data_IF_121135750628
#
_entry.id   IF_121135750628
#
_cell.length_a   1.000
_cell.length_b   1.000
_cell.length_c   1.000
_cell.angle_alpha   90.00
_cell.angle_beta   90.00
_cell.angle_gamma   90.00
#
_symmetry.space_group_name_H-M   'P 1'
#
loop_
_entity.id
_entity.type
_entity.pdbx_description
1 polymer ?
#
# COMPACT_ATOMS: atom_id res chain seq x y z
N UNK A 1 -4.82 52.73 -1.04
CA UNK A 1 -4.69 52.09 -1.21
C UNK A 1 -4.86 51.48 -2.44
N UNK A 2 -4.17 50.55 -2.91
CA UNK A 2 -3.90 50.08 -4.12
C UNK A 2 -5.18 49.44 -5.29
N UNK A 3 -5.64 49.03 -6.68
CA UNK A 3 -7.00 48.60 -6.87
C UNK A 3 -6.97 47.32 -6.49
N UNK A 4 -5.95 46.36 -6.18
CA UNK A 4 -5.96 45.22 -5.68
C UNK A 4 -6.79 45.12 -4.53
N UNK A 5 -6.31 46.17 -3.43
CA UNK A 5 -6.51 45.92 -1.91
C UNK A 5 -8.12 46.28 -1.80
N UNK A 6 -8.64 47.90 -2.76
CA UNK A 6 -9.69 47.98 -2.50
C UNK A 6 -11.03 46.66 -3.68
N UNK A 7 -10.42 46.01 -4.55
CA UNK A 7 -10.95 44.53 -5.07
C UNK A 7 -10.91 43.54 -4.05
N UNK A 8 -10.17 43.37 -3.53
CA UNK A 8 -10.61 42.36 -2.34
C UNK A 8 -11.11 42.47 -1.28
N UNK A 9 -11.57 43.70 -0.82
CA UNK A 9 -12.67 44.15 -0.10
C UNK A 9 -13.95 43.99 -0.50
N UNK A 10 -14.02 44.25 -1.54
CA UNK A 10 -15.15 44.76 -1.80
C UNK A 10 -15.60 42.73 -2.23
N UNK A 11 -14.83 41.93 -2.65
CA UNK A 11 -15.08 40.39 -3.34
C UNK A 11 -15.12 39.50 -1.51
N UNK A 12 -14.82 40.45 -0.47
CA UNK A 12 -14.29 39.39 0.63
C UNK A 12 -15.42 38.22 0.84
N UNK A 13 -16.86 38.97 1.20
CA UNK A 13 -18.01 37.97 1.23
C UNK A 13 -18.48 37.28 0.28
N UNK A 14 -17.97 37.29 -0.95
CA UNK A 14 -18.49 36.59 -1.92
C UNK A 14 -17.46 35.82 -3.07
N UNK A 15 -17.28 34.54 -2.39
CA UNK A 15 -16.53 33.90 -2.61
C UNK A 15 -16.34 33.33 -4.22
N UNK A 16 -17.41 33.33 -5.06
CA UNK A 16 -16.64 33.70 -6.64
C UNK A 16 -16.21 34.61 -6.91
N UNK A 17 -16.07 35.75 -6.61
CA UNK A 17 -15.46 37.16 -6.75
C UNK A 17 -14.43 36.71 -6.48
N UNK A 18 -14.07 36.53 -5.48
CA UNK A 18 -12.44 36.59 -4.89
C UNK A 18 -12.40 35.36 -5.93
N UNK A 19 -12.52 34.08 -6.11
CA UNK A 19 -11.78 33.15 -6.89
C UNK A 19 -11.58 33.91 -8.28
N UNK A 20 -12.06 34.34 -8.91
CA UNK A 20 -11.93 35.31 -10.23
C UNK A 20 -11.24 36.46 -10.23
N UNK A 21 -11.51 37.63 -9.23
CA UNK A 21 -10.17 38.53 -8.77
C UNK A 21 -8.87 37.51 -8.49
N UNK A 22 -8.89 36.84 -8.17
CA UNK A 22 -7.22 35.63 -7.55
C UNK A 22 -7.12 34.98 -9.16
N UNK A 23 -7.76 34.44 -10.14
CA UNK A 23 -7.72 34.19 -11.05
C UNK A 23 -7.21 34.91 -12.14
N UNK A 24 -7.68 36.20 -12.42
CA UNK A 24 -6.93 37.41 -12.87
C UNK A 24 -6.08 37.39 -12.85
N UNK A 25 -5.65 38.07 -11.40
CA UNK A 25 -4.42 38.33 -10.84
C UNK A 25 -3.22 37.38 -11.00
N UNK A 26 -3.19 36.16 -10.73
CA UNK A 26 -2.38 34.91 -10.83
C UNK A 26 -2.20 35.05 -12.73
N UNK A 27 -2.77 35.29 -13.68
CA UNK A 27 -3.06 35.16 -14.68
C UNK A 27 -1.71 36.60 -15.28
N UNK A 28 -1.82 37.42 -14.90
CA UNK A 28 -1.28 38.76 -15.31
C UNK A 28 0.22 38.52 -14.63
N UNK A 29 -0.08 38.33 -12.81
CA UNK A 29 1.50 37.68 -12.98
C UNK A 29 2.02 36.94 -13.56
N UNK A 30 2.03 35.93 -14.01
CA UNK A 30 2.38 34.54 -14.99
C UNK A 30 2.97 35.52 -16.22
N UNK A 31 2.36 35.98 -16.71
CA UNK A 31 2.14 36.68 -17.94
C UNK A 31 3.43 38.12 -17.75
N UNK A 32 3.43 38.65 -16.66
CA UNK A 32 4.44 39.26 -16.54
C UNK A 32 6.00 39.13 -16.23
N UNK A 33 5.97 37.41 -15.27
CA UNK A 33 6.64 37.06 -14.99
C UNK A 33 7.53 36.83 -16.18
N UNK A 34 6.87 36.13 -17.30
CA UNK A 34 7.47 35.23 -18.62
C UNK A 34 7.94 36.42 -19.49
N UNK A 35 7.13 37.28 -19.03
CA UNK A 35 7.50 38.71 -20.18
C UNK A 35 9.01 39.05 -19.37
N UNK A 36 9.31 39.21 -18.58
CA UNK A 36 10.51 39.77 -17.52
C UNK A 36 11.77 38.47 -17.96
N UNK A 37 11.11 37.38 -17.81
CA UNK A 37 12.30 36.01 -18.15
C UNK A 37 12.74 36.36 -19.70
N UNK A 38 11.99 36.74 -20.83
CA UNK A 38 12.40 36.78 -22.07
C UNK A 38 12.93 38.25 -22.19
N UNK A 39 12.52 39.17 -21.62
CA UNK A 39 13.79 40.31 -21.18
C UNK A 39 15.13 39.81 -20.59
N UNK A 40 15.22 39.19 -19.43
CA UNK A 40 16.60 39.10 -19.10
C UNK A 40 17.35 38.31 -19.92
N UNK A 41 16.19 37.11 -20.97
CA UNK A 41 17.24 35.90 -21.41
C UNK A 41 18.02 37.10 -23.05
N UNK A 42 16.76 37.68 -23.45
CA UNK A 42 16.81 38.60 -24.67
C UNK A 42 18.23 39.97 -24.14
N UNK A 43 18.42 40.50 -23.09
CA UNK A 43 19.02 41.17 -22.43
C UNK A 43 18.57 42.55 -22.92
N UNK A 44 16.86 43.29 -23.52
CA UNK A 44 16.30 44.05 -23.77
C UNK A 44 15.14 43.63 -23.90
N UNK A 45 14.60 45.28 -23.52
CA UNK A 45 13.10 44.98 -23.08
C UNK A 45 12.25 45.59 -24.91
N UNK A 46 10.93 44.84 -24.73
CA UNK A 46 10.56 45.35 -25.95
C UNK A 46 10.13 46.69 -27.10
N UNK A 47 10.67 46.55 -28.12
CA UNK A 47 11.33 47.49 -29.21
C UNK A 47 12.36 48.61 -28.72
N UNK A 48 13.10 48.11 -27.89
CA UNK A 48 14.46 48.53 -27.62
C UNK A 48 15.80 48.79 -28.28
N UNK A 49 16.36 49.77 -28.97
CA UNK A 49 16.61 50.18 -29.68
C UNK A 49 18.18 49.21 -29.77
N UNK A 50 18.59 48.57 -28.47
CA UNK A 50 19.95 48.06 -28.00
C UNK A 50 19.74 47.05 -28.22
N UNK A 51 18.36 46.05 -29.17
CA UNK A 51 18.31 44.66 -29.64
C UNK A 51 18.58 44.64 -30.71
N UNK A 52 18.45 45.78 -31.13
CA UNK A 52 18.64 45.59 -33.38
C UNK A 52 20.06 45.15 -33.18
N UNK A 53 20.16 44.26 -34.74
CA UNK A 53 21.09 43.45 -35.08
C UNK A 53 22.01 42.73 -34.19
N UNK A 54 21.40 42.13 -33.17
CA UNK A 54 21.46 41.47 -31.62
C UNK A 54 22.11 39.66 -31.84
N UNK A 55 21.33 39.37 -33.08
CA UNK A 55 21.16 38.26 -33.78
C UNK A 55 20.12 37.34 -33.34
N UNK A 56 19.16 37.76 -32.48
CA UNK A 56 17.83 37.16 -32.41
C UNK A 56 16.96 38.15 -31.68
N UNK A 57 15.93 37.99 -32.21
CA UNK A 57 14.33 39.00 -31.61
C UNK A 57 13.31 38.19 -30.82
N UNK A 58 12.70 39.36 -30.22
CA UNK A 58 11.28 38.67 -29.80
C UNK A 58 10.38 38.59 -31.13
N UNK A 59 10.04 37.02 -31.19
CA UNK A 59 9.22 36.70 -32.38
C UNK A 59 7.45 35.81 -32.13
N UNK A 60 6.61 37.09 -31.11
CA UNK A 60 5.04 36.97 -30.74
C UNK A 60 5.39 36.17 -29.60
N UNK A 61 3.96 35.48 -29.41
CA UNK A 61 3.71 33.80 -28.32
C UNK A 61 2.68 33.31 -28.33
N UNK A 62 2.67 32.02 -27.84
CA UNK A 62 2.03 31.09 -28.16
C UNK A 62 0.78 31.15 -26.43
N UNK A 63 -0.13 30.80 -26.81
CA UNK A 63 -1.22 30.24 -25.50
C UNK A 63 -0.92 29.37 -24.90
N UNK A 64 -0.94 29.27 -23.88
CA UNK A 64 -1.06 27.73 -23.07
C UNK A 64 -2.10 27.95 -21.80
N UNK A 65 -3.20 26.91 -21.86
CA UNK A 65 -4.06 27.24 -20.60
C UNK A 65 -3.61 26.21 -19.44
N UNK A 66 -3.48 26.77 -18.73
CA UNK A 66 -2.76 26.41 -17.25
C UNK A 66 -4.30 26.37 -16.24
N UNK A 67 -4.56 24.90 -15.86
CA UNK A 67 -5.71 25.04 -14.56
C UNK A 67 -4.97 25.32 -13.23
N UNK A 68 -5.80 26.23 -12.62
CA UNK A 68 -5.51 26.57 -11.30
C UNK A 68 -6.73 26.45 -10.10
N UNK A 69 -5.75 26.36 -8.92
CA UNK A 69 -6.96 26.02 -7.63
C UNK A 69 -8.22 27.54 -7.91
N UNK A 70 -7.80 28.49 -8.42
CA UNK A 70 -9.06 29.19 -8.74
C UNK A 70 -9.54 28.72 -10.07
N UNK A 71 -9.61 28.43 -11.09
CA UNK A 71 -9.80 27.99 -12.31
C UNK A 71 -8.74 27.87 -13.37
N UNK A 72 -9.49 27.54 -14.26
CA UNK A 72 -8.38 27.89 -15.78
C UNK A 72 -8.19 29.40 -16.28
N UNK A 73 -6.75 29.16 -15.92
CA UNK A 73 -6.33 30.59 -16.56
C UNK A 73 -5.55 30.31 -18.24
N UNK A 74 -5.23 31.41 -19.19
CA UNK A 74 -4.99 31.40 -19.86
C UNK A 74 -3.65 32.49 -20.10
N UNK A 75 -2.61 31.75 -20.54
CA UNK A 75 -0.67 32.46 -20.09
C UNK A 75 -0.34 32.57 -20.96
N UNK A 76 -0.13 33.88 -21.68
CA UNK A 76 0.99 34.23 -23.14
C UNK A 76 2.89 33.69 -22.79
N UNK A 77 3.21 33.12 -23.41
CA UNK A 77 4.09 32.50 -23.10
C UNK A 77 4.87 32.94 -24.50
N UNK A 78 5.91 33.67 -24.33
CA UNK A 78 6.85 34.61 -25.03
C UNK A 78 7.05 33.92 -25.80
N UNK A 79 8.15 34.22 -27.19
CA UNK A 79 8.99 33.50 -27.92
C UNK A 79 9.90 34.29 -28.64
N UNK A 80 11.53 34.03 -28.28
CA UNK A 80 12.41 34.09 -29.54
C UNK A 80 12.44 33.89 -30.87
N UNK A 81 12.96 34.63 -31.93
CA UNK A 81 13.15 34.00 -33.50
C UNK A 81 14.01 32.74 -33.90
N UNK A 82 14.95 32.42 -32.75
CA UNK A 82 15.79 31.49 -32.65
C UNK A 82 15.33 30.63 -31.90
N UNK A 83 14.43 30.15 -31.19
CA UNK A 83 13.57 28.95 -30.51
C UNK A 83 14.83 28.78 -29.56
N UNK A 84 15.71 29.56 -28.81
CA UNK A 84 16.47 29.02 -27.52
C UNK A 84 15.96 29.67 -26.13
N UNK A 85 15.22 30.58 -26.56
CA UNK A 85 14.46 30.65 -24.89
C UNK A 85 13.82 29.11 -24.30
N UNK A 86 14.16 29.40 -23.13
CA UNK A 86 12.71 27.85 -22.20
C UNK A 86 12.71 29.13 -20.74
N UNK A 87 11.47 28.87 -20.94
CA UNK A 87 10.86 29.55 -19.85
C UNK A 87 10.95 28.70 -18.70
N UNK A 88 11.66 29.20 -17.62
CA UNK A 88 11.83 28.85 -16.36
C UNK A 88 10.50 28.69 -14.91
N UNK A 89 9.73 29.55 -14.98
CA UNK A 89 8.54 30.36 -14.06
C UNK A 89 7.33 29.39 -14.36
N UNK A 90 7.54 28.43 -15.47
CA UNK A 90 6.34 27.53 -15.82
C UNK A 90 7.11 26.18 -16.54
N UNK A 91 7.28 25.32 -15.49
CA UNK A 91 7.74 23.35 -16.22
C UNK A 91 7.39 23.44 -17.77
N UNK A 92 8.08 22.64 -18.39
CA UNK A 92 7.34 22.56 -19.77
C UNK A 92 6.33 21.65 -19.72
N UNK A 93 5.11 21.50 -20.44
CA UNK A 93 3.71 20.52 -20.48
C UNK A 93 2.94 20.37 -19.30
N UNK A 94 3.55 21.10 -17.97
CA UNK A 94 2.94 20.67 -16.43
C UNK A 94 1.56 21.43 -16.73
N UNK A 95 0.37 21.30 -16.63
CA UNK A 95 -0.88 21.78 -16.83
C UNK A 95 -1.97 21.95 -15.20
N UNK A 96 -1.02 21.33 -13.90
CA UNK A 96 -1.41 21.02 -13.16
C UNK A 96 -1.06 21.18 -11.92
N UNK A 97 -1.31 21.61 -10.53
CA UNK A 97 -0.72 21.60 -9.25
C UNK A 97 -0.31 20.59 -8.49
N UNK A 98 0.64 20.17 -8.27
CA UNK A 98 1.09 19.22 -7.39
C UNK A 98 -0.15 19.02 -6.18
N UNK A 99 -0.54 19.36 -5.78
CA UNK A 99 -1.62 19.11 -4.45
C UNK A 99 -2.74 17.91 -4.97
N UNK A 100 -3.70 18.52 -6.11
CA UNK A 100 -4.59 17.77 -6.65
C UNK A 100 -3.90 16.53 -6.82
N UNK A 101 -3.04 16.62 -7.48
CA UNK A 101 -2.15 14.85 -7.83
C UNK A 101 -2.11 14.00 -6.76
N UNK A 102 -1.78 14.64 -5.60
CA UNK A 102 -1.60 14.00 -4.45
C UNK A 102 -2.95 13.65 -3.78
N UNK A 103 -3.92 14.42 -3.79
CA UNK A 103 -5.41 13.67 -3.42
C UNK A 103 -5.79 13.24 -4.52
N UNK A 104 -5.70 12.99 -5.76
CA UNK A 104 -5.78 11.57 -6.32
C UNK A 104 -5.03 10.62 -6.06
N UNK A 105 -4.02 10.41 -5.97
CA UNK A 105 -2.80 9.80 -5.40
C UNK A 105 -3.61 9.21 -4.01
N UNK A 106 -3.98 9.98 -3.20
CA UNK A 106 -4.35 9.52 -1.78
C UNK A 106 -5.94 8.68 -2.23
N UNK A 107 -7.01 9.21 -2.58
CA UNK A 107 -8.34 8.79 -3.09
C UNK A 107 -8.15 7.62 -3.51
N UNK A 108 -7.52 7.28 -4.64
CA UNK A 108 -7.00 6.00 -5.24
C UNK A 108 -6.64 5.15 -4.06
N UNK A 109 -6.00 5.29 -2.78
CA UNK A 109 -5.11 4.49 -1.96
C UNK A 109 -6.61 4.17 -1.60
N UNK A 110 -7.30 4.86 -0.94
CA UNK A 110 -8.43 4.63 -0.24
C UNK A 110 -9.70 3.37 -0.98
N UNK A 111 -9.03 3.27 -2.53
CA UNK A 111 -10.13 1.92 -3.09
C UNK A 111 -11.09 3.00 -3.74
N UNK A 112 -11.11 4.78 -3.84
CA UNK A 112 -12.01 5.35 -4.89
C UNK A 112 -11.65 5.20 -6.51
N UNK A 113 -12.22 4.37 -7.12
CA UNK A 113 -12.11 4.02 -8.61
C UNK A 113 -11.93 5.38 -9.66
N UNK A 114 -11.09 5.42 -10.08
CA UNK A 114 -10.88 6.55 -11.33
C UNK A 114 -12.10 7.50 -11.61
N UNK A 115 -13.04 6.69 -12.09
CA UNK A 115 -14.53 7.34 -12.52
C UNK A 115 -15.24 8.39 -11.21
N UNK A 116 -15.23 7.76 -10.27
CA UNK A 116 -15.36 8.26 -8.64
C UNK A 116 -14.34 9.82 -8.70
N UNK A 117 -12.38 9.04 -8.57
CA UNK A 117 -11.95 10.23 -8.36
C UNK A 117 -12.16 11.57 -9.25
N UNK A 118 -12.39 11.14 -10.50
CA UNK A 118 -12.67 12.60 -11.62
C UNK A 118 -13.94 13.04 -11.75
N UNK A 119 -14.96 12.43 -11.29
CA UNK A 119 -16.53 12.77 -10.81
C UNK A 119 -16.85 13.82 -9.27
N UNK A 120 -15.54 13.24 -8.22
CA UNK A 120 -15.53 13.84 -7.15
C UNK A 120 -14.82 15.21 -6.93
N UNK A 121 -13.63 15.40 -8.34
CA UNK A 121 -12.81 16.59 -7.92
C UNK A 121 -13.55 17.52 -9.77
N UNK A 122 -14.46 16.87 -10.41
CA UNK A 122 -15.47 17.80 -11.31
C UNK A 122 -16.53 18.64 -9.98
N UNK A 123 -16.92 17.99 -9.26
CA UNK A 123 -17.94 18.68 -8.26
C UNK A 123 -16.92 19.51 -7.02
N UNK A 124 -15.72 19.41 -6.95
CA UNK A 124 -15.29 20.47 -6.46
C UNK A 124 -14.50 21.49 -7.00
N UNK A 125 -14.11 21.07 -8.27
CA UNK A 125 -12.77 22.01 -8.81
C UNK A 125 -13.51 22.41 -9.75
N UNK A 126 -13.97 21.90 -10.65
CA UNK A 126 -14.58 22.05 -12.32
C UNK A 126 -14.20 20.89 -12.83
N UNK A 127 -14.36 20.96 -13.92
CA UNK A 127 -13.73 19.75 -15.27
C UNK A 127 -11.99 19.54 -15.34
N UNK A 128 -11.56 19.21 -14.55
CA UNK A 128 -9.79 19.00 -13.89
C UNK A 128 -9.86 17.61 -14.58
N UNK A 129 -9.97 16.61 -14.38
CA UNK A 129 -9.64 15.49 -14.87
C UNK A 129 -10.32 14.52 -15.55
N UNK A 130 -10.12 14.13 -16.51
CA UNK A 130 -10.83 12.48 -17.17
C UNK A 130 -10.22 11.54 -16.24
N UNK A 131 -11.04 10.26 -15.86
CA UNK A 131 -10.68 8.86 -15.46
C UNK A 131 -9.55 8.91 -16.48
N UNK A 132 -9.15 9.20 -17.10
CA UNK A 132 -7.78 8.38 -18.25
C UNK A 132 -6.55 9.31 -17.53
N UNK A 133 -6.60 10.68 -17.46
CA UNK A 133 -6.21 11.58 -16.80
C UNK A 133 -5.70 10.91 -14.76
N UNK A 134 -6.61 10.63 -14.47
CA UNK A 134 -6.46 10.24 -12.81
C UNK A 134 -5.83 8.53 -12.81
N UNK A 135 -6.11 7.64 -14.14
CA UNK A 135 -5.22 7.04 -14.37
C UNK A 135 -3.73 6.99 -14.71
N UNK A 136 -3.47 8.15 -15.55
CA UNK A 136 -1.87 8.46 -15.43
C UNK A 136 -1.36 9.04 -14.41
N UNK A 137 -1.80 9.78 -13.87
CA UNK A 137 -1.67 10.29 -11.87
C UNK A 137 -1.48 9.03 -11.30
N UNK A 138 -2.19 8.25 -11.55
CA UNK A 138 -1.72 6.88 -10.53
C UNK A 138 -0.75 6.05 -10.41
N UNK A 139 -0.45 6.40 -12.11
CA UNK A 139 0.73 5.58 -12.51
C UNK A 139 2.32 6.44 -12.08
N UNK A 140 2.26 6.97 -11.82
CA UNK A 140 3.48 7.97 -10.66
C UNK A 140 3.67 7.05 -9.30
N UNK A 141 3.32 6.34 -9.09
CA UNK A 141 2.81 5.07 -8.10
C UNK A 141 3.83 4.12 -8.32
N UNK A 142 3.94 4.01 -9.85
CA UNK A 142 4.84 2.86 -10.44
C UNK A 142 6.25 2.46 -10.11
N UNK A 143 6.91 3.37 -9.94
CA UNK A 143 8.55 3.88 -9.74
C UNK A 143 8.26 3.25 -8.22
N UNK A 144 7.43 4.27 -7.16
CA UNK A 144 7.52 4.30 -5.98
C UNK A 144 7.17 2.52 -5.41
N UNK A 145 6.55 1.91 -6.20
CA UNK A 145 5.58 0.09 -6.08
C UNK A 145 7.17 -0.50 -6.23
N UNK A 146 8.12 -0.19 -7.60
CA UNK A 146 9.31 -0.71 -7.60
C UNK A 146 10.43 -0.80 -6.76
N UNK A 147 10.25 0.78 -6.31
CA UNK A 147 11.32 0.94 -5.41
C UNK A 147 11.01 0.03 -3.77
N UNK A 148 9.69 0.12 -3.74
CA UNK A 148 9.75 -0.31 -1.99
C UNK A 148 9.61 -2.42 -2.41
N UNK A 149 9.47 -2.80 -3.55
CA UNK A 149 10.09 -4.12 -4.02
C UNK A 149 11.43 -4.31 -3.84
N UNK A 150 12.03 -3.41 -4.22
CA UNK A 150 13.73 -3.38 -4.14
C UNK A 150 14.12 -2.94 -2.42
N UNK A 151 13.39 -2.33 -1.71
CA UNK A 151 13.95 -1.78 -0.66
C UNK A 151 15.10 -2.77 0.28
N UNK A 152 16.14 -2.68 0.41
CA UNK A 152 16.63 -2.51 1.77
C UNK A 152 15.69 -3.39 2.95
N UNK A 153 15.91 -4.99 3.54
CA UNK A 153 14.77 -4.84 4.68
C UNK A 153 15.49 -4.88 5.90
N UNK A 154 15.14 -5.30 7.10
CA UNK A 154 15.69 -5.07 8.42
C UNK A 154 16.13 -6.69 8.45
N UNK A 155 17.59 -6.61 9.26
CA UNK A 155 18.07 -7.99 9.13
C UNK A 155 17.68 -9.24 9.79
N UNK A 156 15.96 -8.70 11.18
CA UNK A 156 16.03 -9.45 11.69
C UNK A 156 13.96 -8.93 12.13
N UNK A 157 13.46 -10.15 12.10
CA UNK A 157 11.98 -9.99 12.29
C UNK A 157 11.49 -10.97 13.15
N UNK A 158 10.69 -10.80 14.34
CA UNK A 158 10.43 -11.85 15.14
C UNK A 158 9.45 -12.90 14.58
N UNK A 159 8.22 -12.38 14.17
CA UNK A 159 7.23 -13.03 12.91
C UNK A 159 6.83 -12.93 12.03
N UNK A 160 6.82 -13.27 11.31
CA UNK A 160 6.71 -13.19 9.62
C UNK A 160 5.23 -13.81 9.92
N UNK A 161 4.49 -13.53 8.93
CA UNK A 161 2.69 -13.84 8.80
C UNK A 161 2.64 -14.22 7.36
N UNK A 162 2.30 -15.08 6.71
CA UNK A 162 2.04 -15.84 5.38
C UNK A 162 0.64 -16.23 5.18
N UNK A 163 0.51 -15.39 4.03
CA UNK A 163 -1.13 -16.19 3.44
C UNK A 163 -1.31 -15.11 1.66
N UNK A 164 -2.19 -16.04 1.36
CA UNK A 164 -2.48 -15.86 0.45
C UNK A 164 -3.89 -15.42 0.00
N UNK A 165 -4.11 -14.32 -0.95
CA UNK A 165 -5.22 -14.25 -1.57
C UNK A 165 -5.90 -13.43 -2.29
N UNK A 166 -7.04 -14.13 -3.32
CA UNK A 166 -7.49 -14.26 -4.27
C UNK A 166 -8.08 -12.83 -5.10
N UNK A 167 -7.94 -12.18 -5.87
CA UNK A 167 -8.02 -10.97 -6.22
C UNK A 167 -8.22 -11.01 -7.77
N UNK A 168 -9.26 -10.40 -8.27
CA UNK A 168 -9.73 -10.74 -9.72
C UNK A 168 -8.78 -9.94 -10.57
N UNK A 169 -8.12 -10.34 -11.88
CA UNK A 169 -7.13 -9.91 -12.96
C UNK A 169 -7.47 -10.29 -13.87
N UNK A 170 -7.31 -9.27 -15.07
CA UNK A 170 -7.78 -9.57 -16.29
C UNK A 170 -6.72 -10.07 -16.77
N UNK A 171 -6.27 -11.09 -17.68
CA UNK A 171 -4.69 -11.16 -18.80
C UNK A 171 -5.32 -11.29 -20.15
N UNK A 172 -5.61 -12.22 -20.60
CA UNK A 172 -6.47 -12.54 -21.61
C UNK A 172 -7.94 -12.58 -21.51
N UNK A 173 -7.90 -13.47 -20.67
CA UNK A 173 -9.26 -13.86 -19.81
C UNK A 173 -9.33 -13.59 -18.35
N UNK A 174 -10.79 -13.60 -18.04
CA UNK A 174 -10.94 -12.95 -16.49
C UNK A 174 -10.70 -13.81 -15.33
N UNK A 175 -9.74 -13.70 -14.68
CA UNK A 175 -9.43 -14.90 -13.64
C UNK A 175 -9.35 -14.18 -12.25
N UNK A 176 -9.42 -15.24 -11.10
CA UNK A 176 -8.89 -14.75 -9.73
C UNK A 176 -7.27 -15.26 -9.65
N UNK A 177 -6.55 -14.41 -9.68
CA UNK A 177 -5.32 -14.53 -9.22
C UNK A 177 -5.17 -14.35 -7.60
N UNK A 178 -3.19 -15.27 -7.35
CA UNK A 178 -3.47 -15.63 -5.76
C UNK A 178 -1.98 -14.22 -5.80
N UNK A 179 -2.80 -13.33 -4.60
CA UNK A 179 -1.77 -12.47 -4.19
C UNK A 179 -1.03 -13.06 -2.75
N UNK A 180 0.29 -13.26 -2.86
CA UNK A 180 0.98 -13.76 -1.52
C UNK A 180 1.36 -12.29 -0.88
N UNK A 181 1.07 -12.67 0.34
CA UNK A 181 1.64 -11.24 1.02
C UNK A 181 2.27 -11.86 2.51
N UNK A 182 3.13 -11.07 2.57
CA UNK A 182 4.10 -11.08 3.78
C UNK A 182 4.15 -10.07 4.42
N UNK A 183 3.95 -9.89 6.20
CA UNK A 183 3.85 -9.47 7.38
C UNK A 183 4.39 -9.43 7.80
N UNK A 184 5.38 -8.90 8.71
CA UNK A 184 6.48 -8.90 10.11
C UNK A 184 5.91 -8.05 11.07
N UNK A 185 6.13 -8.38 11.69
CA UNK A 185 6.57 -7.65 13.40
C UNK A 185 8.35 -7.80 13.43
N UNK A 186 8.83 -6.45 13.95
CA UNK A 186 10.27 -6.75 14.55
C UNK A 186 10.56 -6.76 15.85
N UNK A 187 11.54 -7.25 16.16
CA UNK A 187 11.69 -7.80 18.10
C UNK A 187 11.20 -5.87 18.87
N UNK A 188 11.77 -5.14 18.16
CA UNK A 188 10.89 -3.74 18.87
C UNK A 188 9.10 -3.58 18.44
N UNK A 189 8.73 -4.46 17.99
CA UNK A 189 7.47 -4.54 17.96
C UNK A 189 6.84 -3.64 16.98
N UNK A 190 7.71 -3.07 15.80
CA UNK A 190 6.73 -2.31 14.91
C UNK A 190 6.87 -3.53 13.39
N UNK A 191 5.58 -3.19 13.25
CA UNK A 191 4.97 -4.10 11.95
C UNK A 191 4.75 -3.20 10.74
N UNK A 192 5.30 -4.04 9.63
CA UNK A 192 5.19 -3.66 8.06
C UNK A 192 5.03 -5.16 7.33
N UNK A 193 4.24 -4.70 6.39
CA UNK A 193 4.20 -5.40 5.12
C UNK A 193 5.93 -5.73 4.34
N UNK A 194 6.24 -6.73 4.25
CA UNK A 194 7.92 -6.81 4.11
C UNK A 194 7.49 -6.99 3.00
N UNK A 195 6.56 -7.74 2.37
CA UNK A 195 6.57 -8.10 0.29
C UNK A 195 4.99 -8.54 -0.28
N UNK A 196 4.87 -8.26 -1.44
CA UNK A 196 4.28 -9.35 -2.15
C UNK A 196 3.99 -9.72 -3.26
N UNK A 197 3.89 -10.85 -4.06
CA UNK A 197 3.91 -11.57 -5.22
C UNK A 197 2.13 -12.12 -5.38
N UNK A 198 2.43 -11.31 -7.32
CA UNK A 198 1.16 -11.65 -7.95
C UNK A 198 1.41 -13.06 -8.29
N UNK A 199 1.06 -14.12 -8.58
CA UNK A 199 0.87 -14.97 -9.46
C UNK A 199 -0.73 -16.10 -9.95
N UNK A 200 -1.00 -17.15 -10.76
CA UNK A 200 -2.03 -16.73 -11.67
C UNK A 200 -2.93 -18.02 -10.61
N UNK A 201 -1.99 -18.56 -10.08
CA UNK A 201 -2.23 -20.18 -8.72
C UNK A 201 -1.44 -19.92 -8.13
N UNK A 202 -1.80 -20.36 -6.73
CA UNK A 202 -0.99 -20.73 -5.61
C UNK A 202 -0.02 -22.16 -5.73
N UNK A 203 1.17 -21.68 -5.75
CA UNK A 203 2.29 -22.62 -5.43
C UNK A 203 3.25 -22.90 -4.40
N UNK A 204 4.39 -23.42 -4.35
CA UNK A 204 4.99 -23.23 -3.78
C UNK A 204 6.25 -22.61 -3.89
N UNK A 205 6.52 -23.02 -5.52
CA UNK A 205 7.63 -22.41 -6.14
C UNK A 205 7.75 -20.67 -5.40
N UNK A 206 6.72 -20.35 -5.63
CA UNK A 206 6.04 -18.65 -5.59
C UNK A 206 7.01 -18.35 -4.15
N UNK A 207 6.23 -19.14 -3.15
CA UNK A 207 6.28 -19.04 -1.95
C UNK A 207 7.89 -19.37 -1.59
N UNK A 208 8.78 -19.69 -2.43
CA UNK A 208 9.95 -20.10 -2.18
C UNK A 208 10.90 -18.93 -2.81
N UNK A 209 10.39 -18.13 -3.77
CA UNK A 209 10.51 -17.34 -4.54
C UNK A 209 10.96 -16.13 -3.78
N UNK A 210 10.01 -15.44 -2.82
CA UNK A 210 9.15 -14.86 -1.93
C UNK A 210 10.14 -14.53 -1.08
N UNK A 211 10.68 -16.02 -0.69
CA UNK A 211 11.23 -16.11 0.50
C UNK A 211 12.73 -15.91 0.56
N UNK A 212 13.46 -16.40 -0.83
CA UNK A 212 14.95 -15.96 -1.59
C UNK A 212 15.05 -14.66 -1.76
N UNK A 213 14.09 -13.27 -2.24
CA UNK A 213 13.70 -12.38 -2.34
C UNK A 213 13.69 -11.33 -0.95
N UNK A 214 12.82 -12.02 -0.01
CA UNK A 214 13.71 -11.07 1.29
C UNK A 214 14.78 -11.48 1.63
N UNK A 215 15.42 -12.65 1.57
CA UNK A 215 16.36 -12.47 1.85
C UNK A 215 17.79 -12.24 1.48
N UNK A 216 17.83 -12.13 -0.06
CA UNK A 216 18.98 -10.93 -0.81
C UNK A 216 18.26 -9.92 -0.56
N UNK A 217 17.24 -9.46 0.04
CA UNK A 217 17.15 -8.12 0.09
C UNK A 217 17.54 -7.58 1.76
N UNK A 218 18.33 -8.51 2.48
CA UNK A 218 18.60 -8.69 4.03
C UNK A 218 17.90 -8.92 4.63
N UNK A 219 17.10 -9.76 4.56
CA UNK A 219 16.05 -10.44 6.07
C UNK A 219 17.11 -11.38 5.96
N UNK A 220 17.67 -11.62 7.05
CA UNK A 220 18.71 -13.04 7.30
C UNK A 220 18.34 -13.60 8.67
N UNK A 221 17.47 -12.79 9.64
CA UNK A 221 16.94 -13.97 10.87
C UNK A 221 15.52 -13.81 11.06
N UNK A 222 14.82 -14.79 10.91
CA UNK A 222 13.39 -14.75 11.17
C UNK A 222 12.98 -15.81 12.61
N UNK A 223 12.02 -15.29 13.39
CA UNK A 223 12.09 -16.67 14.78
C UNK A 223 11.07 -17.04 14.82
N UNK A 224 9.79 -16.52 13.91
CA UNK A 224 8.56 -17.78 13.97
C UNK A 224 8.13 -16.96 12.30
N UNK A 225 7.67 -17.82 11.86
CA UNK A 225 6.80 -17.79 10.57
C UNK A 225 5.35 -18.75 10.92
N UNK A 226 4.22 -17.80 10.62
CA UNK A 226 2.72 -18.14 10.96
C UNK A 226 2.52 -17.93 9.51
N UNK A 227 1.40 -19.26 9.24
CA UNK A 227 0.51 -19.73 8.38
C UNK A 227 -0.34 -20.80 8.61
N UNK A 228 -1.68 -20.67 7.53
CA UNK A 228 -2.83 -21.23 7.81
C UNK A 228 -2.22 -22.93 7.15
N UNK A 229 -1.06 -23.38 6.96
CA UNK A 229 -0.50 -24.60 6.05
C UNK A 229 -0.33 -25.50 4.60
N UNK A 230 0.13 -23.99 4.08
CA UNK A 230 -0.27 -24.76 2.79
C UNK A 230 1.01 -25.81 2.90
N UNK A 231 0.51 -26.63 1.54
CA UNK A 231 1.61 -27.99 1.58
C UNK A 231 3.04 -27.74 1.60
N UNK A 232 3.93 -27.81 1.41
CA UNK A 232 5.37 -27.53 1.25
C UNK A 232 6.14 -26.76 1.94
N UNK A 233 4.94 -25.66 2.95
CA UNK A 233 5.15 -24.62 3.06
C UNK A 233 6.35 -24.54 4.19
N UNK A 234 6.37 -25.37 5.14
CA UNK A 234 7.12 -25.71 6.07
C UNK A 234 8.40 -26.12 5.75
N UNK A 235 8.49 -27.15 4.33
CA UNK A 235 9.92 -27.65 3.70
C UNK A 235 10.61 -26.27 3.10
N UNK A 236 9.77 -25.44 2.41
CA UNK A 236 10.28 -24.42 1.39
C UNK A 236 11.02 -23.27 2.94
N UNK A 237 10.30 -23.28 4.29
CA UNK A 237 10.77 -22.31 5.33
C UNK A 237 12.06 -22.65 5.76
N UNK A 238 12.23 -24.21 6.44
CA UNK A 238 13.21 -24.72 7.30
C UNK A 238 14.54 -24.31 6.00
N UNK A 239 14.32 -24.86 4.35
CA UNK A 239 15.49 -24.49 3.33
C UNK A 239 16.56 -23.08 3.54
N UNK A 240 15.47 -21.90 3.65
CA UNK A 240 15.83 -20.58 3.55
C UNK A 240 16.01 -19.89 4.98
N UNK A 241 15.28 -20.76 5.85
CA UNK A 241 15.62 -20.27 6.97
C UNK A 241 15.67 -21.00 8.08
N UNK A 242 16.23 -21.92 7.91
CA UNK A 242 16.36 -23.24 8.85
C UNK A 242 16.65 -23.28 10.71
N UNK A 243 16.67 -21.95 11.03
CA UNK A 243 16.50 -21.60 12.40
C UNK A 243 14.92 -20.88 12.75
N UNK A 244 14.02 -20.66 11.92
CA UNK A 244 12.89 -20.32 12.29
C UNK A 244 12.08 -21.10 12.57
N UNK A 245 11.21 -20.94 13.75
CA UNK A 245 10.25 -21.89 14.47
C UNK A 245 9.01 -21.79 13.19
N UNK A 246 8.27 -22.93 13.12
CA UNK A 246 6.92 -22.25 12.55
C UNK A 246 5.86 -22.65 13.13
N UNK A 247 4.60 -21.90 13.57
CA UNK A 247 3.58 -21.81 13.74
C UNK A 247 2.10 -22.18 12.78
N UNK A 248 1.53 -22.76 12.76
CA UNK A 248 0.33 -23.26 12.43
C UNK A 248 -1.12 -22.56 13.17
N UNK A 249 -1.67 -21.72 11.80
CA UNK A 249 -3.11 -20.84 12.27
C UNK A 249 -4.15 -21.65 12.51
N UNK A 250 -3.54 -21.76 14.72
CA UNK A 250 -4.96 -22.69 15.10
C UNK A 250 -6.92 -22.02 14.65
N UNK A 251 -6.70 -21.03 14.35
CA UNK A 251 -8.11 -20.55 14.38
C UNK A 251 -8.59 -21.13 12.55
N UNK A 252 -7.01 -21.49 11.69
CA UNK A 252 -7.45 -21.98 10.22
C UNK A 252 -7.71 -23.03 10.61
N UNK A 253 -6.79 -24.37 11.47
CA UNK A 253 -7.48 -25.65 11.73
C UNK A 253 -8.48 -25.32 12.40
N UNK A 254 -9.20 -24.96 13.30
CA UNK A 254 -10.38 -24.78 13.55
C UNK A 254 -11.46 -24.77 12.52
N UNK A 255 -11.15 -23.81 11.92
CA UNK A 255 -12.36 -23.47 10.47
C UNK A 255 -12.22 -25.41 9.73
N UNK A 256 -10.94 -25.65 9.26
CA UNK A 256 -11.18 -26.99 9.15
C UNK A 256 -11.39 -27.83 9.66
N UNK A 257 -11.33 -28.33 11.08
CA UNK A 257 -12.63 -28.99 11.42
C UNK A 257 -14.00 -28.81 11.23
N UNK A 258 -14.46 -27.36 11.68
CA UNK A 258 -15.64 -27.21 11.74
C UNK A 258 -16.50 -27.33 10.29
N UNK A 259 -15.69 -27.70 9.06
CA UNK A 259 -16.14 -28.13 7.57
C UNK A 259 -16.08 -29.65 7.61
N UNK A 260 -15.20 -30.28 8.25
CA UNK A 260 -15.62 -31.53 8.51
C UNK A 260 -16.45 -32.42 9.23
N UNK A 261 -17.05 -31.80 10.44
CA UNK A 261 -17.62 -32.59 11.31
C UNK A 261 -19.69 -32.08 11.04
N UNK A 262 -20.23 -32.85 11.89
CA UNK A 262 -21.74 -32.43 11.97
C UNK A 262 -21.77 -31.36 12.31
N UNK A 263 -23.21 -30.37 12.35
CA UNK A 263 -23.25 -29.38 12.37
C UNK A 263 -23.65 -29.01 14.05
N UNK A 264 -24.56 -30.46 14.74
CA UNK A 264 -24.68 -30.71 16.09
C UNK A 264 -23.53 -30.74 16.97
N UNK A 265 -22.34 -31.07 16.68
CA UNK A 265 -21.25 -31.41 17.28
C UNK A 265 -20.29 -30.13 16.85
N UNK A 266 -20.56 -29.72 16.15
CA UNK A 266 -19.40 -27.71 15.79
C UNK A 266 -19.48 -27.59 17.21
N UNK A 267 -19.88 -26.77 17.63
CA UNK A 267 -20.08 -25.85 19.10
C UNK A 267 -19.27 -26.68 20.04
N UNK A 268 -19.03 -27.81 20.47
CA UNK A 268 -19.04 -28.25 21.29
C UNK A 268 -17.34 -28.70 20.94
N UNK A 269 -17.45 -29.10 19.72
CA UNK A 269 -15.67 -29.70 19.00
C UNK A 269 -14.65 -28.08 19.35
N UNK A 270 -15.40 -26.64 18.89
CA UNK A 270 -14.75 -25.87 18.83
C UNK A 270 -14.85 -25.37 20.38
N UNK A 271 -15.54 -25.36 21.08
CA UNK A 271 -15.41 -24.61 22.61
C UNK A 271 -14.05 -25.20 23.38
N UNK A 272 -13.86 -26.51 22.78
CA UNK A 272 -13.06 -27.89 23.40
C UNK A 272 -11.63 -27.14 23.07
N UNK A 273 -12.13 -27.25 21.40
CA UNK A 273 -10.59 -26.63 20.51
C UNK A 273 -9.85 -25.16 20.91
N UNK A 274 -10.73 -24.52 21.28
CA UNK A 274 -10.59 -23.39 22.16
C UNK A 274 -9.50 -23.08 23.13
N UNK A 275 -9.87 -24.16 23.73
CA UNK A 275 -9.06 -24.44 25.31
C UNK A 275 -7.40 -24.45 25.08
N UNK A 276 -7.01 -25.39 24.03
CA UNK A 276 -5.39 -25.61 23.81
C UNK A 276 -4.88 -24.51 23.74
N UNK A 277 -4.93 -23.03 23.33
CA UNK A 277 -4.72 -22.03 23.85
C UNK A 277 -4.87 -20.79 24.35
N UNK A 278 -5.56 -21.13 25.33
CA UNK A 278 -6.46 -20.82 27.00
C UNK A 278 -5.54 -21.11 27.87
N UNK A 279 -4.40 -22.37 27.71
CA UNK A 279 -4.00 -22.76 28.71
C UNK A 279 -2.63 -22.48 29.57
N UNK A 280 -2.00 -21.96 30.54
CA UNK A 280 -1.16 -21.14 30.81
C UNK A 280 0.08 -21.88 30.81
N UNK A 281 0.62 -23.13 29.76
CA UNK A 281 1.81 -23.69 29.71
C UNK A 281 1.38 -24.75 28.30
N UNK A 282 2.74 -24.81 27.57
CA UNK A 282 2.61 -25.96 26.93
C UNK A 282 2.16 -27.21 27.29
N UNK A 283 2.27 -27.80 28.64
CA UNK A 283 1.99 -29.01 29.06
C UNK A 283 0.75 -29.02 29.03
N UNK A 284 -0.10 -28.11 29.95
CA UNK A 284 -1.47 -28.36 30.05
C UNK A 284 -1.86 -28.36 28.48
N UNK A 285 -1.79 -27.40 27.27
CA UNK A 285 -1.84 -27.22 26.43
C UNK A 285 -2.19 -28.20 25.33
N UNK A 286 -0.88 -29.34 25.61
CA UNK A 286 -0.51 -31.00 25.17
C UNK A 286 -1.84 -31.85 25.78
N UNK A 287 -2.04 -31.37 26.91
CA UNK A 287 -3.19 -32.58 28.33
C UNK A 287 -4.38 -32.07 27.21
N UNK A 288 -4.48 -30.62 27.27
CA UNK A 288 -6.11 -30.41 26.43
C UNK A 288 -6.23 -31.29 24.95
N UNK A 289 -5.23 -30.98 24.31
CA UNK A 289 -5.37 -31.78 22.76
C UNK A 289 -4.90 -33.32 22.93
N UNK A 290 -4.83 -33.69 23.57
CA UNK A 290 -4.93 -35.27 24.16
C UNK A 290 -6.31 -35.73 24.50
N UNK A 291 -6.63 -34.95 25.63
CA UNK A 291 -8.58 -35.27 25.61
C UNK A 291 -9.04 -34.91 24.96
N UNK A 292 -9.11 -33.83 23.87
CA UNK A 292 -9.90 -33.28 22.95
C UNK A 292 -9.88 -34.90 21.90
N UNK A 293 -8.80 -35.44 21.12
CA UNK A 293 -7.93 -36.56 20.87
C UNK A 293 -9.55 -37.90 20.95
N UNK A 294 -8.79 -37.99 22.22
CA UNK A 294 -9.62 -39.23 23.15
C UNK A 294 -11.13 -39.08 22.80
N UNK A 295 -11.61 -37.83 22.74
CA UNK A 295 -13.26 -37.09 22.96
C UNK A 295 -13.71 -37.88 21.99
N UNK A 296 -13.13 -37.29 20.62
CA UNK A 296 -13.68 -37.23 19.37
C UNK A 296 -13.14 -38.12 18.32
N UNK A 297 -12.13 -38.95 18.64
CA UNK A 297 -11.32 -39.95 18.01
C UNK A 297 -12.35 -41.30 17.70
N UNK A 298 -13.31 -41.37 18.02
CA UNK A 298 -14.27 -42.40 17.72
C UNK A 298 -15.30 -41.77 16.56
N UNK A 299 -15.58 -40.55 16.71
CA UNK A 299 -16.90 -40.19 16.01
C UNK A 299 -16.13 -39.22 14.86
N UNK A 300 -14.70 -39.50 14.20
CA UNK A 300 -14.25 -38.27 13.38
C UNK A 300 -12.47 -38.57 13.66
N UNK A 301 -12.32 -39.92 13.38
CA UNK A 301 -11.08 -40.34 13.41
C UNK A 301 -10.17 -39.66 12.57
N UNK A 302 -10.38 -39.33 11.18
CA UNK A 302 -9.57 -38.48 9.80
C UNK A 302 -9.50 -37.20 10.71
N UNK A 303 -10.47 -36.54 11.39
CA UNK A 303 -10.29 -35.62 11.53
C UNK A 303 -9.30 -35.17 12.48
N UNK A 304 -8.98 -35.66 13.59
CA UNK A 304 -8.57 -36.42 14.71
C UNK A 304 -6.69 -37.14 14.41
N UNK A 305 -6.78 -37.08 13.11
CA UNK A 305 -5.31 -37.81 12.41
C UNK A 305 -4.47 -36.77 11.59
N UNK A 306 -5.59 -35.72 10.98
CA UNK A 306 -5.33 -34.52 10.53
C UNK A 306 -4.78 -33.68 11.30
N UNK A 307 -5.12 -33.21 12.81
CA UNK A 307 -4.48 -32.85 13.50
C UNK A 307 -3.30 -33.07 14.01
N UNK A 308 -3.40 -34.55 14.78
CA UNK A 308 -2.21 -35.23 14.76
C UNK A 308 -0.83 -34.80 14.37
N UNK A 309 -1.17 -35.08 12.93
CA UNK A 309 0.12 -34.76 11.88
C UNK A 309 0.84 -33.20 12.14
N UNK A 310 -0.28 -32.45 12.88
CA UNK A 310 0.43 -31.14 12.58
C UNK A 310 0.30 -30.83 14.34
N UNK A 311 0.51 -31.68 15.23
CA UNK A 311 0.30 -31.19 16.53
C UNK A 311 1.69 -30.33 16.79
N UNK A 312 2.61 -30.67 16.08
CA UNK A 312 4.23 -30.17 16.44
C UNK A 312 3.80 -28.19 16.42
N UNK A 313 3.43 -27.99 14.94
CA UNK A 313 2.85 -26.73 14.58
C UNK A 313 2.11 -26.12 15.10
N UNK A 314 1.35 -26.64 16.39
CA UNK A 314 0.44 -26.17 16.94
C UNK A 314 0.28 -25.15 18.15
N UNK A 315 1.43 -25.57 18.42
CA UNK A 315 1.78 -25.28 20.25
C UNK A 315 3.08 -24.73 19.88
N UNK A 316 3.65 -24.42 19.42
CA UNK A 316 4.87 -23.59 19.21
C UNK A 316 4.59 -22.12 19.93
N UNK A 317 3.84 -21.40 19.40
CA UNK A 317 3.41 -19.99 20.44
C UNK A 317 3.75 -19.78 21.67
N UNK A 318 3.31 -21.04 23.02
CA UNK A 318 4.02 -21.17 24.27
C UNK A 318 4.63 -21.36 24.42
N UNK A 319 5.96 -21.24 23.51
CA UNK A 319 7.70 -21.25 23.63
C UNK A 319 7.80 -19.52 24.08
N UNK A 320 7.15 -18.49 24.05
CA UNK A 320 7.53 -17.30 23.72
C UNK A 320 6.34 -16.69 25.05
N UNK A 321 6.67 -15.32 25.41
CA UNK A 321 5.97 -14.67 26.10
C UNK A 321 4.64 -14.53 25.91
N UNK A 322 3.76 -14.23 27.51
CA UNK A 322 2.51 -14.64 27.72
C UNK A 322 1.59 -13.44 26.45
N UNK A 323 2.54 -12.35 27.02
CA UNK A 323 1.99 -11.30 26.17
C UNK A 323 1.70 -10.94 24.79
N UNK A 324 2.70 -11.34 24.06
CA UNK A 324 2.74 -11.69 22.72
C UNK A 324 1.63 -13.36 22.13
N UNK A 325 1.93 -14.29 22.76
CA UNK A 325 0.84 -15.10 22.35
C UNK A 325 -0.37 -14.96 21.67
N UNK A 326 -1.34 -13.81 22.28
CA UNK A 326 -2.50 -13.66 21.36
C UNK A 326 -2.59 -13.44 20.22
N UNK A 327 -1.08 -12.65 19.65
CA UNK A 327 -0.92 -12.04 18.40
C UNK A 327 0.27 -13.53 17.81
N UNK A 328 0.30 -14.25 18.06
CA UNK A 328 1.04 -15.32 17.03
C UNK A 328 0.01 -17.02 17.70
N UNK A 329 -0.55 -17.05 17.87
CA UNK A 329 -1.28 -18.41 18.01
C UNK A 329 -2.30 -18.41 16.35
N UNK A 330 -2.76 -16.66 15.89
CA UNK A 330 -3.13 -16.77 15.04
C UNK A 330 -2.73 -16.30 13.54
N UNK A 331 -3.18 -16.15 12.54
CA UNK A 331 -2.89 -15.57 11.44
C UNK A 331 -3.66 -13.74 11.48
N UNK A 332 -4.62 -13.52 12.06
CA UNK A 332 -5.48 -12.59 12.15
C UNK A 332 -5.08 -11.24 11.44
N UNK A 333 -4.00 -10.73 11.72
CA UNK A 333 -3.17 -9.77 11.50
C UNK A 333 -3.43 -9.82 9.83
N UNK A 334 -2.65 -10.49 9.26
CA UNK A 334 -2.42 -10.89 7.75
C UNK A 334 -4.06 -10.82 7.20
N UNK A 335 -4.90 -11.51 8.27
CA UNK A 335 -6.46 -11.46 7.56
C UNK A 335 -7.09 -10.01 7.42
N UNK A 336 -6.74 -9.64 8.47
CA UNK A 336 -7.17 -8.07 8.64
C UNK A 336 -6.80 -7.15 7.50
N UNK A 337 -5.66 -7.31 6.74
CA UNK A 337 -4.93 -7.16 5.84
C UNK A 337 -5.73 -6.97 4.72
N UNK A 338 -5.39 -8.86 4.61
CA UNK A 338 -6.14 -8.93 3.44
C UNK A 338 -8.01 -8.31 2.91
N UNK A 339 -8.32 -8.31 4.19
CA UNK A 339 -10.11 -7.72 4.50
C UNK A 339 -9.69 -6.10 3.73
N UNK A 340 -9.21 -5.75 3.86
CA UNK A 340 -9.01 -4.55 3.81
C UNK A 340 -8.52 -4.36 2.09
N UNK A 341 -7.64 -5.30 1.95
CA UNK A 341 -7.08 -4.94 0.44
C UNK A 341 -8.63 -5.42 -0.36
N UNK A 342 -9.20 -6.27 -0.16
CA UNK A 342 -10.67 -7.13 -0.65
C UNK A 342 -11.45 -6.09 -0.83
N UNK A 343 -11.76 -5.23 0.15
CA UNK A 343 -12.85 -4.41 0.30
C UNK A 343 -12.78 -3.21 -0.31
N UNK A 344 -11.39 -2.66 -0.61
CA UNK A 344 -10.88 -1.61 -1.65
C UNK A 344 -11.05 -2.30 -3.17
N UNK A 345 -10.50 -3.60 -3.36
CA UNK A 345 -10.58 -3.99 -4.51
C UNK A 345 -11.97 -3.82 -5.29
N UNK A 346 -12.35 -4.47 -4.10
CA UNK A 346 -14.25 -4.93 -4.31
C UNK A 346 -14.96 -3.27 -5.73
N UNK A 347 -14.75 -2.32 -5.56
CA UNK A 347 -15.37 -1.41 -6.00
C UNK A 347 -14.82 -0.93 -7.73
N UNK A 348 -13.59 -1.59 -7.68
CA UNK A 348 -12.85 -2.20 -8.78
C UNK A 348 -12.99 -2.69 -10.00
N UNK A 349 -14.29 -3.76 -9.60
CA UNK A 349 -14.48 -5.10 -9.97
C UNK A 349 -13.72 -5.90 -10.27
N UNK A 350 -12.62 -5.49 -11.77
CA UNK A 350 -11.49 -5.99 -11.99
C UNK A 350 -10.27 -4.87 -12.04
N UNK A 351 -9.14 -5.73 -12.39
CA UNK A 351 -7.79 -5.17 -12.64
C UNK A 351 -7.82 -5.23 -14.21
N UNK A 352 -6.72 -4.40 -15.24
CA UNK A 352 -7.22 -4.30 -16.57
C UNK A 352 -5.40 -5.09 -16.67
N UNK A 353 -5.14 -4.86 -16.15
CA UNK A 353 -3.90 -5.81 -16.20
C UNK A 353 -2.85 -5.85 -15.04
N UNK A 354 -2.34 -6.81 -14.98
CA UNK A 354 -1.29 -6.92 -13.80
C UNK A 354 -0.16 -5.99 -13.02
N UNK A 355 0.16 -5.08 -14.04
CA UNK A 355 0.52 -3.93 -13.64
C UNK A 355 -0.05 -2.70 -12.85
N UNK A 356 -1.28 -2.84 -13.20
CA UNK A 356 -2.58 -2.38 -12.87
C UNK A 356 -3.21 -2.75 -10.68
N UNK A 357 -2.95 -3.88 -10.62
CA UNK A 357 -2.86 -4.41 -9.56
C UNK A 357 -1.89 -4.57 -8.86
N UNK A 358 -0.98 -4.67 -9.44
CA UNK A 358 0.72 -4.24 -8.42
C UNK A 358 0.72 -3.35 -8.02
N UNK A 359 0.23 -1.98 -8.73
CA UNK A 359 0.35 -0.89 -7.93
C UNK A 359 -0.62 -0.59 -7.30
N UNK A 360 -1.84 -1.64 -7.47
CA UNK A 360 -2.80 -1.01 -6.28
C UNK A 360 -2.35 -2.06 -4.72
N UNK A 361 -1.96 -3.09 -5.08
CA UNK A 361 -1.77 -3.94 -3.46
C UNK A 361 -0.50 -3.05 -3.42
N UNK A 362 0.38 -2.71 -3.83
CA UNK A 362 1.69 -1.84 -3.35
C UNK A 362 1.54 -0.30 -2.73
N UNK A 363 0.30 0.68 -3.20
CA UNK A 363 -0.01 1.48 -2.48
C UNK A 363 -0.53 1.11 -1.40
N UNK A 364 -1.42 -0.21 -1.11
CA UNK A 364 -2.14 -0.67 0.29
C UNK A 364 -0.92 -1.13 1.26
N UNK A 365 0.16 -1.80 0.73
CA UNK A 365 1.28 -2.06 1.75
C UNK A 365 2.39 -1.04 2.09
N UNK A 366 2.42 -0.11 0.97
CA UNK A 366 2.83 1.60 1.41
C UNK A 366 1.98 2.52 2.92
N UNK A 367 0.86 2.46 2.28
CA UNK A 367 -0.42 2.86 3.08
C UNK A 367 -0.55 1.91 4.41
N UNK A 368 -0.18 0.81 4.73
CA UNK A 368 -0.30 0.26 6.11
C UNK A 368 1.15 0.30 6.54
N UNK A 369 2.26 -0.14 6.39
CA UNK A 369 3.58 0.72 6.50
C UNK A 369 3.86 1.97 7.40
N UNK A 370 3.06 2.87 6.71
CA UNK A 370 2.91 4.34 6.92
C UNK A 370 2.36 4.93 8.22
N UNK A 371 0.99 3.90 8.34
CA UNK A 371 -0.34 3.99 9.19
C UNK A 371 0.52 3.67 10.13
N UNK A 372 1.19 2.58 10.56
CA UNK A 372 1.72 1.40 11.29
C UNK A 372 3.30 1.98 12.11
N UNK A 373 3.71 2.56 11.32
CA UNK A 373 5.37 3.06 11.06
C UNK A 373 5.94 3.23 12.89
N UNK A 374 5.05 4.20 13.37
CA UNK A 374 5.28 4.81 14.51
C UNK A 374 4.45 3.88 16.02
N UNK A 375 3.71 3.09 15.28
CA UNK A 375 3.31 1.98 16.59
C UNK A 375 3.37 0.87 16.82
N UNK A 376 3.56 0.65 17.94
CA UNK A 376 4.03 -0.87 18.43
C UNK A 376 2.79 -1.53 18.48
N UNK A 377 3.11 -3.00 18.24
CA UNK A 377 2.02 -4.00 18.07
C UNK A 377 2.15 -4.12 19.53
N UNK A 378 0.74 -4.82 19.81
CA UNK A 378 0.07 -4.96 21.38
C UNK A 378 0.99 -6.18 21.70
N UNK A 379 1.50 -6.01 23.14
CA UNK A 379 2.40 -7.14 23.61
C UNK A 379 3.55 -6.88 23.55
N UNK A 380 4.49 -6.22 22.61
CA UNK A 380 5.80 -6.53 22.69
C UNK A 380 6.43 -5.49 22.72
N UNK A 381 6.14 -4.20 23.00
CA UNK A 381 6.44 -3.23 23.87
C UNK A 381 6.88 -3.82 25.21
N UNK A 382 5.85 -4.65 25.77
CA UNK A 382 6.36 -5.10 27.17
C UNK A 382 7.62 -6.50 27.35
N UNK A 383 7.80 -6.44 26.36
CA UNK A 383 8.62 -7.61 26.42
C UNK A 383 10.14 -7.59 25.51
N UNK A 384 10.36 -6.47 24.88
CA UNK A 384 11.08 -6.12 23.85
C UNK A 384 12.44 -6.63 24.26
N UNK A 385 13.15 -6.77 25.76
CA UNK A 385 14.39 -6.98 25.40
C UNK A 385 14.50 -8.19 25.82
N UNK A 386 13.71 -9.20 25.96
CA UNK A 386 13.08 -10.76 25.82
C UNK A 386 13.04 -11.13 24.42
N UNK A 387 12.42 -10.10 23.59
CA UNK A 387 12.14 -10.74 21.90
C UNK A 387 13.78 -10.10 21.24
N UNK A 388 14.64 -9.21 21.52
CA UNK A 388 15.73 -9.56 20.85
C UNK A 388 16.79 -10.43 21.27
N UNK A 389 16.95 -10.53 22.87
CA UNK A 389 17.46 -11.29 23.33
C UNK A 389 17.24 -13.32 22.72
N UNK A 390 16.68 -13.35 21.91
CA UNK A 390 16.35 -14.54 20.61
C UNK A 390 17.06 -14.50 19.52
N UNK A 391 17.61 -13.61 19.41
CA UNK A 391 18.52 -12.83 18.08
C UNK A 391 19.91 -12.66 18.44
N UNK A 392 20.14 -13.50 19.94
CA UNK A 392 22.09 -13.42 20.79
C UNK A 392 22.38 -14.69 20.52
#
# INVERSE_FOLDING_TARGET
MNDFTKNITQALFNQDKINDLLRHEIQQAVNDLLEAELTAFLGYDPDARNGWNTGNARNGAYFRKIDTQFGSIEVQVPRDRNGMFHQHTLPDYKQHTDLLEDMVIKLYSKGVTTREIANLIEKMYGNHYSPAQVSNISKQMIPKVEADHKRKLSDKFFCVYLAATYIPLRRETFEREAVYIAIGIKPNGHKEVIDYCIAPNENIEVWTELLQSMKSRGLEQVELFLSDGVVGMKTALAKTYPQAHFQRCLVHVMRNICAKVRVEDREAIMNEFKQVHQQSNKQEGITVLHSFYSKWQKAYQHVIQNVKDIEADLLVFYNYPKQIRSSIYSTNMIESFNNVVKRKAKPKAEFPNEQSLDTFIGIQAMSYNDRYFKRIHKGFGQVQDTLESYFE
#
